data_IF_848257804478
#
_entry.id   IF_848257804478
#
_cell.length_a   1.000
_cell.length_b   1.000
_cell.length_c   1.000
_cell.angle_alpha   90.00
_cell.angle_beta   90.00
_cell.angle_gamma   90.00
#
_symmetry.space_group_name_H-M   'P 1'
#
loop_
_entity.id
_entity.type
_entity.pdbx_description
1 polymer ?
#
# COMPACT_ATOMS: atom_id res chain seq x y z
N UNK A 1 -56.69 -15.76 -17.44
CA UNK A 1 -55.71 -15.67 -17.87
C UNK A 1 -54.60 -14.57 -17.30
N UNK A 2 -55.56 -13.12 -17.63
CA UNK A 2 -55.15 -11.88 -17.22
C UNK A 2 -54.59 -12.09 -15.51
N UNK A 3 -55.09 -12.28 -14.72
CA UNK A 3 -55.23 -12.17 -13.13
C UNK A 3 -53.88 -13.19 -12.58
N UNK A 4 -53.55 -14.16 -13.52
CA UNK A 4 -52.35 -15.27 -13.34
C UNK A 4 -50.49 -14.72 -14.04
N UNK A 5 -50.62 -13.54 -14.90
CA UNK A 5 -50.07 -12.77 -14.96
C UNK A 5 -48.98 -11.89 -14.35
N UNK A 6 -50.43 -11.17 -13.28
CA UNK A 6 -49.95 -10.34 -12.38
C UNK A 6 -49.33 -11.25 -11.15
N UNK A 7 -49.85 -12.05 -11.04
CA UNK A 7 -49.12 -12.99 -9.77
C UNK A 7 -48.02 -13.31 -10.00
N UNK A 8 -47.41 -13.83 -11.22
CA UNK A 8 -45.92 -14.17 -11.79
C UNK A 8 -45.25 -12.81 -11.54
N UNK A 9 -45.83 -11.76 -12.27
CA UNK A 9 -45.26 -10.09 -12.44
C UNK A 9 -45.13 -9.78 -10.25
N UNK A 10 -45.71 -9.65 -9.78
CA UNK A 10 -45.29 -9.39 -7.95
C UNK A 10 -44.09 -10.75 -7.70
N UNK A 11 -44.39 -11.81 -8.26
CA UNK A 11 -43.51 -12.85 -7.42
C UNK A 11 -42.14 -12.38 -7.71
N UNK A 12 -41.98 -11.93 -9.28
CA UNK A 12 -40.54 -11.52 -9.62
C UNK A 12 -39.98 -10.17 -9.07
N UNK A 13 -40.63 -9.10 -8.89
CA UNK A 13 -39.95 -8.09 -7.89
C UNK A 13 -39.55 -8.35 -6.90
N UNK A 14 -40.25 -9.29 -5.88
CA UNK A 14 -39.95 -10.08 -4.29
C UNK A 14 -38.34 -10.52 -4.67
N UNK A 15 -37.99 -10.81 -5.98
CA UNK A 15 -36.90 -11.41 -6.06
C UNK A 15 -35.68 -10.61 -6.36
N UNK A 16 -35.71 -9.44 -6.85
CA UNK A 16 -35.02 -8.27 -7.29
C UNK A 16 -34.66 -7.14 -6.18
N UNK A 17 -35.29 -7.50 -4.92
CA UNK A 17 -34.89 -7.29 -3.34
C UNK A 17 -33.56 -7.64 -2.71
N UNK A 18 -32.75 -7.38 -3.91
CA UNK A 18 -31.50 -7.83 -3.22
C UNK A 18 -31.11 -7.66 -2.23
N UNK A 19 -30.77 -8.49 -1.29
CA UNK A 19 -30.18 -8.13 0.32
C UNK A 19 -29.19 -7.00 0.34
N UNK A 20 -29.49 -5.55 0.00
CA UNK A 20 -28.37 -4.93 0.59
C UNK A 20 -27.46 -5.60 2.19
N UNK A 21 -26.70 -6.55 1.67
CA UNK A 21 -25.79 -6.86 3.18
C UNK A 21 -24.89 -5.52 3.10
N UNK A 22 -25.74 -4.52 3.99
CA UNK A 22 -25.13 -3.78 4.70
C UNK A 22 -23.94 -4.26 5.87
N UNK A 23 -23.31 -5.26 5.18
CA UNK A 23 -22.10 -5.31 6.50
C UNK A 23 -21.61 -4.20 6.92
N UNK A 24 -21.67 -3.59 8.30
CA UNK A 24 -21.26 -2.89 8.78
C UNK A 24 -19.75 -2.47 8.59
N UNK A 25 -19.35 -1.30 8.50
CA UNK A 25 -18.06 -0.98 8.12
C UNK A 25 -17.36 -1.67 9.54
N UNK A 26 -15.95 -2.40 9.46
CA UNK A 26 -15.91 -2.83 10.44
C UNK A 26 -14.57 -1.51 10.58
N UNK A 27 -14.78 -1.06 11.56
CA UNK A 27 -13.72 0.00 11.98
C UNK A 27 -13.16 -1.04 13.59
N UNK A 28 -11.67 -0.62 13.23
CA UNK A 28 -10.86 -1.36 14.58
C UNK A 28 -9.88 -0.11 15.20
N UNK A 29 -9.11 -0.85 15.89
CA UNK A 29 -8.21 -0.18 16.43
C UNK A 29 -8.21 1.76 17.67
N UNK A 30 -7.31 2.26 17.51
CA UNK A 30 -7.69 3.41 17.88
C UNK A 30 -6.20 4.67 17.85
N UNK A 31 -6.62 5.74 17.86
CA UNK A 31 -5.51 6.75 17.58
C UNK A 31 -4.97 7.23 18.64
N UNK A 32 -4.44 8.16 18.96
CA UNK A 32 -4.18 8.87 20.20
C UNK A 32 -4.02 10.42 19.56
N UNK A 33 -4.17 11.36 20.63
CA UNK A 33 -3.44 13.27 20.69
C UNK A 33 -5.17 13.91 19.61
N UNK A 34 -4.70 14.62 18.88
CA UNK A 34 -5.63 15.36 18.09
C UNK A 34 -7.07 14.46 17.24
N UNK A 35 -6.57 12.98 16.71
CA UNK A 35 -7.19 12.20 15.97
C UNK A 35 -7.69 10.99 17.23
N UNK A 36 -8.00 11.27 17.86
CA UNK A 36 -8.59 10.26 18.91
C UNK A 36 -9.88 9.51 19.22
N UNK A 37 -10.71 10.53 18.47
CA UNK A 37 -12.15 9.98 18.25
C UNK A 37 -12.22 8.99 16.77
N UNK A 38 -11.37 8.75 15.88
CA UNK A 38 -11.39 7.98 14.71
C UNK A 38 -10.77 6.79 15.24
N UNK A 39 -11.05 5.88 14.42
CA UNK A 39 -10.42 4.52 13.89
C UNK A 39 -10.03 4.25 12.77
N UNK A 40 -9.11 2.95 12.77
CA UNK A 40 -8.79 2.59 11.69
C UNK A 40 -10.15 2.01 10.82
N UNK A 41 -9.88 2.19 9.35
CA UNK A 41 -10.90 1.78 8.36
C UNK A 41 -10.32 0.60 7.29
N UNK A 42 -10.61 -0.52 6.50
CA UNK A 42 -9.97 -1.07 5.22
C UNK A 42 -10.02 0.20 4.72
N UNK A 43 -9.03 0.36 3.82
CA UNK A 43 -8.90 1.33 2.61
C UNK A 43 -8.88 0.38 1.07
N UNK A 44 -8.96 0.86 0.20
CA UNK A 44 -9.01 0.68 -0.85
C UNK A 44 -8.31 -0.51 -1.48
N UNK A 45 -8.85 -1.20 -2.66
CA UNK A 45 -7.67 -1.85 -3.64
C UNK A 45 -6.48 -0.85 -4.67
N UNK A 46 -7.50 0.51 -5.02
CA UNK A 46 -6.78 1.38 -5.36
C UNK A 46 -5.39 1.48 -4.99
N UNK A 47 -5.15 2.41 -3.97
CA UNK A 47 -4.15 2.81 -3.09
C UNK A 47 -2.95 1.74 -3.10
N UNK A 48 -3.33 0.32 -2.98
CA UNK A 48 -2.44 -0.86 -3.04
C UNK A 48 -1.64 -0.96 -4.47
N UNK A 49 -3.03 -0.83 -5.86
CA UNK A 49 -2.25 -0.60 -6.81
C UNK A 49 -1.73 0.19 -7.31
N UNK A 50 -1.46 1.92 -6.84
CA UNK A 50 -0.50 2.20 -6.98
C UNK A 50 1.07 2.02 -6.61
N UNK A 51 0.84 1.43 -5.11
CA UNK A 51 2.29 0.05 -4.73
C UNK A 51 2.99 -0.25 -5.22
N UNK A 52 1.63 -1.43 -6.38
CA UNK A 52 2.08 -2.69 -6.88
C UNK A 52 2.77 -1.79 -7.86
N UNK A 53 2.08 -0.90 -8.93
CA UNK A 53 2.55 -0.55 -10.05
C UNK A 53 3.90 0.28 -9.86
N UNK A 54 4.02 0.93 -8.73
CA UNK A 54 5.65 1.50 -8.15
C UNK A 54 6.34 0.50 -7.90
N UNK A 55 6.27 -0.92 -7.22
CA UNK A 55 7.10 -2.05 -7.18
C UNK A 55 7.55 -2.13 -8.71
N UNK A 56 6.75 -2.79 -9.64
CA UNK A 56 6.92 -3.34 -11.06
C UNK A 56 8.12 -2.43 -11.92
N UNK A 57 7.65 -1.01 -11.50
CA UNK A 57 8.80 -0.17 -11.75
C UNK A 57 9.56 0.15 -11.58
N UNK A 58 10.00 -0.19 -10.03
CA UNK A 58 11.47 -0.27 -9.60
C UNK A 58 11.91 -1.35 -10.03
N UNK A 59 11.60 -2.66 -9.93
CA UNK A 59 12.29 -3.38 -10.56
C UNK A 59 12.71 -3.69 -11.92
N UNK A 60 11.99 -2.78 -13.11
CA UNK A 60 12.26 -2.54 -14.06
C UNK A 60 13.69 -1.85 -13.95
N UNK A 61 13.79 -0.26 -13.06
CA UNK A 61 14.18 0.74 -12.94
C UNK A 61 13.78 1.75 -13.79
N UNK A 62 12.04 1.62 -14.22
CA UNK A 62 11.78 2.61 -14.32
C UNK A 62 11.38 3.65 -13.47
N UNK A 63 12.61 4.74 -12.94
CA UNK A 63 12.83 5.73 -12.45
C UNK A 63 11.50 6.73 -12.91
N UNK A 64 11.43 7.56 -14.27
CA UNK A 64 10.66 8.13 -14.75
C UNK A 64 9.53 7.88 -14.48
N UNK A 65 9.24 6.65 -14.91
CA UNK A 65 7.78 5.82 -14.99
C UNK A 65 6.72 6.03 -13.53
N UNK A 66 8.04 5.91 -12.79
CA UNK A 66 7.40 6.15 -11.02
C UNK A 66 7.37 7.67 -10.64
N UNK A 67 7.57 8.37 -11.13
CA UNK A 67 7.50 10.06 -11.01
C UNK A 67 6.47 10.10 -10.28
N UNK A 68 5.43 9.73 -11.85
CA UNK A 68 3.86 10.17 -11.78
C UNK A 68 3.14 9.76 -10.56
N UNK A 69 3.97 8.56 -9.44
CA UNK A 69 3.16 8.33 -8.43
C UNK A 69 3.52 8.50 -7.02
N UNK A 70 4.67 9.75 -7.23
CA UNK A 70 4.92 10.22 -6.11
C UNK A 70 4.43 12.22 -6.09
N UNK A 71 4.22 12.75 -5.10
CA UNK A 71 4.13 14.22 -4.56
C UNK A 71 5.65 14.77 -5.52
N UNK A 72 5.32 15.54 -5.53
CA UNK A 72 6.53 16.58 -5.63
C UNK A 72 7.21 16.97 -4.27
N UNK A 73 6.73 16.87 -3.18
CA UNK A 73 7.16 16.98 -2.04
C UNK A 73 7.04 15.36 -1.13
N UNK A 74 7.24 14.61 -1.62
CA UNK A 74 7.41 13.05 -1.33
C UNK A 74 8.16 13.44 0.13
N UNK A 75 8.18 12.80 1.26
CA UNK A 75 8.94 12.41 2.45
C UNK A 75 9.31 10.80 2.26
N UNK A 76 10.35 10.43 2.11
CA UNK A 76 11.12 9.33 2.54
C UNK A 76 11.95 8.99 3.68
N UNK A 77 11.49 8.30 4.48
CA UNK A 77 12.42 7.50 6.02
C UNK A 77 12.93 6.34 5.64
N UNK A 78 14.24 6.37 5.95
CA UNK A 78 14.61 5.15 5.51
C UNK A 78 15.34 4.05 6.73
N UNK A 79 14.82 3.08 6.95
CA UNK A 79 15.92 2.03 8.17
C UNK A 79 17.35 3.43 8.95
N UNK A 80 17.78 3.74 7.73
CA UNK A 80 18.90 4.06 8.83
C UNK A 80 18.43 5.52 9.51
N UNK A 81 17.06 6.00 9.32
CA UNK A 81 16.62 7.52 9.73
C UNK A 81 17.17 8.29 8.98
N UNK A 82 17.67 8.17 7.88
CA UNK A 82 18.08 9.25 6.96
C UNK A 82 17.00 9.58 6.01
N UNK A 83 16.79 11.24 5.56
CA UNK A 83 15.47 11.21 5.23
C UNK A 83 15.68 12.69 3.95
N UNK A 84 14.37 12.09 2.80
CA UNK A 84 14.75 12.87 1.78
C UNK A 84 12.93 13.40 1.27
N UNK A 85 13.09 14.64 0.52
CA UNK A 85 12.01 14.86 0.72
C UNK A 85 11.58 15.72 -0.63
N UNK A 86 12.37 14.83 -1.85
CA UNK A 86 12.21 15.05 -3.32
C UNK A 86 11.98 13.66 -3.97
N UNK A 87 11.54 13.65 -4.72
CA UNK A 87 11.95 12.04 -5.61
C UNK A 87 13.33 11.93 -6.37
N UNK A 88 13.49 12.81 -6.45
CA UNK A 88 14.86 12.72 -7.83
C UNK A 88 16.01 12.62 -6.32
N UNK A 89 15.79 13.14 -5.18
CA UNK A 89 16.60 12.77 -4.20
C UNK A 89 16.53 11.17 -3.65
N UNK A 90 15.28 10.86 -3.63
CA UNK A 90 15.42 9.51 -2.97
C UNK A 90 15.75 8.53 -4.28
N UNK A 91 15.58 8.55 -5.52
CA UNK A 91 15.99 7.87 -6.81
C UNK A 91 17.69 8.14 -6.45
N UNK A 92 18.40 9.38 -6.50
CA UNK A 92 19.32 9.86 -6.64
C UNK A 92 20.08 8.58 -5.32
N UNK A 93 19.19 7.81 -4.54
CA UNK A 93 20.31 7.58 -3.13
C UNK A 93 19.77 6.05 -3.64
N UNK A 94 19.19 5.62 -4.72
CA UNK A 94 19.27 4.15 -4.42
C UNK A 94 20.98 3.94 -5.50
N UNK A 95 21.76 4.47 -5.31
CA UNK A 95 23.27 4.51 -6.24
C UNK A 95 23.48 3.24 -5.91
N UNK A 96 24.14 2.42 -6.86
CA UNK A 96 25.14 2.40 -7.66
C UNK A 96 26.11 1.11 -6.40
N UNK A 97 25.31 -0.27 -7.07
CA UNK A 97 26.23 -1.27 -6.38
C UNK A 97 25.20 -2.53 -5.95
N UNK A 98 24.77 -2.55 -5.05
CA UNK A 98 23.94 -3.37 -4.91
C UNK A 98 22.86 -3.78 -5.42
N UNK A 99 23.22 -5.28 -6.18
CA UNK A 99 22.18 -6.10 -6.96
C UNK A 99 21.53 -7.05 -5.92
N UNK A 100 20.75 -5.97 -5.59
CA UNK A 100 20.19 -6.69 -4.53
C UNK A 100 18.46 -7.37 -5.39
N UNK A 101 18.28 -8.20 -4.88
CA UNK A 101 16.59 -9.38 -5.43
C UNK A 101 15.83 -9.28 -4.44
N UNK A 102 14.47 -8.84 -4.45
CA UNK A 102 13.57 -8.43 -3.98
C UNK A 102 12.00 -9.58 -3.92
N UNK A 103 11.60 -10.17 -3.12
CA UNK A 103 9.89 -10.64 -3.11
C UNK A 103 9.28 -9.75 -2.47
N UNK A 104 8.22 -8.94 -3.57
CA UNK A 104 7.34 -8.76 -2.77
C UNK A 104 5.80 -9.77 -1.81
N UNK A 105 5.77 -9.89 -0.70
CA UNK A 105 5.36 -11.10 -0.13
C UNK A 105 3.60 -10.88 0.16
N UNK A 106 3.32 -9.29 0.45
CA UNK A 106 1.82 -8.48 0.88
C UNK A 106 1.80 -7.50 1.04
N UNK A 107 0.46 -7.14 0.57
CA UNK A 107 0.19 -5.89 1.16
C UNK A 107 -1.21 -5.70 1.35
N UNK A 108 -1.61 -4.82 2.59
CA UNK A 108 -3.04 -3.98 2.69
C UNK A 108 -2.82 -2.71 2.98
N UNK A 109 -4.43 -2.25 2.56
CA UNK A 109 -4.41 -0.87 2.80
C UNK A 109 -5.32 -0.34 4.20
N UNK A 110 -5.35 0.56 4.96
CA UNK A 110 -6.46 1.21 5.94
C UNK A 110 -6.12 2.67 5.57
N UNK A 111 -7.44 3.02 6.02
CA UNK A 111 -7.82 4.34 5.94
C UNK A 111 -7.99 5.05 7.70
N UNK A 112 -7.72 6.00 8.07
CA UNK A 112 -8.13 6.57 9.00
C UNK A 112 -9.37 7.38 9.33
N UNK A 113 -9.34 7.85 8.13
CA UNK A 113 -10.70 8.64 8.40
C UNK A 113 -11.07 8.86 6.66
N UNK A 114 -12.18 7.97 6.38
CA UNK A 114 -12.53 7.65 4.90
C UNK A 114 -13.19 8.98 4.19
N UNK A 115 -13.21 9.92 5.13
CA UNK A 115 -14.26 10.84 4.98
C UNK A 115 -13.44 12.46 4.12
N UNK A 116 -11.47 12.29 4.82
CA UNK A 116 -10.59 13.26 3.42
C UNK A 116 -10.02 12.56 2.86
N UNK A 117 -10.22 11.66 2.33
CA UNK A 117 -8.96 10.62 1.52
C UNK A 117 -8.05 10.45 1.95
N UNK A 118 -6.94 9.87 1.56
CA UNK A 118 -5.49 9.36 1.60
C UNK A 118 -5.42 7.91 2.66
N UNK A 119 -5.17 6.99 1.85
CA UNK A 119 -4.50 5.67 2.61
C UNK A 119 -3.40 5.20 3.38
N UNK A 120 -3.23 4.45 3.61
CA UNK A 120 -1.57 3.72 4.51
C UNK A 120 -1.76 2.25 3.76
N UNK A 121 -0.78 2.20 3.29
CA UNK A 121 -0.35 0.90 2.05
C UNK A 121 0.41 0.65 3.40
N UNK A 122 0.59 -0.87 3.89
CA UNK A 122 1.65 -2.00 4.16
C UNK A 122 1.61 -2.39 3.67
N UNK A 123 3.58 -2.65 3.41
CA UNK A 123 4.18 -3.90 2.57
C UNK A 123 4.83 -4.41 2.63
N UNK A 124 5.22 -5.86 2.53
CA UNK A 124 6.37 -6.29 3.41
C UNK A 124 7.05 -7.48 1.85
N UNK A 125 8.83 -7.10 2.51
CA UNK A 125 9.62 -7.36 1.27
C UNK A 125 10.57 -8.56 1.94
N UNK A 126 11.03 -8.98 1.50
CA UNK A 126 11.96 -10.14 1.47
C UNK A 126 13.09 -9.51 0.06
N UNK A 127 14.00 -8.92 0.84
CA UNK A 127 15.32 -8.09 -0.34
C UNK A 127 16.46 -9.26 0.25
N UNK A 128 16.98 -9.61 -0.52
CA UNK A 128 18.53 -10.58 -0.55
C UNK A 128 19.64 -9.83 -1.20
N UNK A 129 20.36 -9.19 -0.70
CA UNK A 129 22.16 -9.26 -1.39
C UNK A 129 22.96 -10.20 -1.13
N UNK A 130 23.10 -10.18 -2.64
CA UNK A 130 24.15 -11.18 -2.71
C UNK A 130 25.65 -11.26 -2.38
N UNK A 131 26.73 -12.12 -2.44
CA UNK A 131 27.46 -12.27 -1.63
C UNK A 131 28.32 -11.51 -2.50
N UNK A 132 29.70 -11.07 -1.92
CA UNK A 132 30.53 -10.00 -2.56
C UNK A 132 32.25 -10.67 -1.89
N UNK A 133 33.37 -9.95 -2.10
CA UNK A 133 34.60 -10.39 -2.33
C UNK A 133 34.41 -10.37 -0.44
N UNK A 134 34.02 -9.76 0.01
CA UNK A 134 33.81 -9.21 1.68
C UNK A 134 32.62 -9.34 2.43
N UNK A 135 32.01 -10.01 1.99
CA UNK A 135 29.79 -9.85 2.51
C UNK A 135 29.77 -11.79 1.74
N UNK A 136 29.32 -12.57 2.71
CA UNK A 136 28.57 -13.77 2.13
C UNK A 136 26.92 -12.81 1.99
N UNK A 137 26.18 -13.88 1.46
CA UNK A 137 24.94 -13.45 1.01
C UNK A 137 23.83 -13.16 2.20
N UNK A 138 23.22 -12.31 2.17
CA UNK A 138 22.32 -12.08 3.09
C UNK A 138 20.64 -11.29 2.62
N UNK A 139 19.53 -11.61 4.07
CA UNK A 139 18.66 -11.24 3.44
C UNK A 139 17.93 -10.75 4.85
N UNK A 140 17.31 -9.38 4.34
CA UNK A 140 16.52 -8.62 4.98
C UNK A 140 14.98 -9.03 4.81
N UNK A 141 14.30 -8.73 6.27
CA UNK A 141 12.66 -8.42 6.00
C UNK A 141 12.50 -6.90 6.33
N UNK A 142 12.08 -6.34 5.11
CA UNK A 142 11.44 -4.56 4.85
C UNK A 142 10.13 -4.72 5.19
N UNK A 143 9.26 -3.91 5.99
CA UNK A 143 8.31 -3.21 6.06
C UNK A 143 8.63 -1.51 5.59
N UNK A 144 7.06 -1.55 4.64
CA UNK A 144 7.59 -0.07 3.85
C UNK A 144 6.10 0.25 4.34
N UNK A 145 5.66 1.64 5.00
CA UNK A 145 4.48 2.44 4.99
C UNK A 145 4.45 3.48 4.00
N UNK A 146 3.36 3.36 3.21
CA UNK A 146 3.13 4.46 2.71
C UNK A 146 1.42 5.23 2.57
N UNK A 147 2.15 6.64 3.10
CA UNK A 147 0.68 7.47 2.72
C UNK A 147 0.48 7.77 1.24
N UNK A 148 -0.65 7.66 0.70
CA UNK A 148 -1.15 7.64 -0.57
C UNK A 148 -2.57 8.16 -0.38
N UNK A 149 -2.61 9.33 -1.40
CA UNK A 149 -3.48 10.91 -1.52
C UNK A 149 -3.81 10.84 -3.21
N UNK A 150 -5.02 10.81 -3.13
CA UNK A 150 -4.85 10.81 -5.50
C UNK A 150 -4.47 10.06 -6.04
N UNK A 151 -4.16 9.02 -5.44
CA UNK A 151 -3.17 8.59 -6.22
C UNK A 151 -1.34 8.18 -5.87
N UNK A 152 -1.32 9.39 -5.40
CA UNK A 152 0.14 9.65 -5.52
C UNK A 152 0.69 9.46 -3.68
N UNK A 153 2.13 8.66 -3.78
CA UNK A 153 2.51 8.53 -2.47
C UNK A 153 3.04 9.83 -1.86
N UNK A 154 2.84 10.29 -0.78
CA UNK A 154 3.11 11.42 -0.02
C UNK A 154 3.78 11.63 1.21
N UNK A 155 4.56 10.13 1.45
CA UNK A 155 4.75 9.71 2.61
C UNK A 155 5.40 8.00 2.48
N UNK A 156 6.99 7.69 2.35
CA UNK A 156 7.16 6.71 2.36
C UNK A 156 8.18 6.26 3.82
N UNK A 157 8.10 5.36 4.31
CA UNK A 157 8.76 4.78 5.81
C UNK A 157 9.17 3.45 5.26
N UNK A 158 10.35 3.16 5.61
CA UNK A 158 10.75 1.80 5.59
C UNK A 158 11.49 1.90 6.86
N UNK A 159 11.47 0.44 7.28
CA UNK A 159 11.81 -0.36 8.15
C UNK A 159 12.07 -1.85 7.90
N UNK A 160 14.01 -1.62 8.45
CA UNK A 160 14.25 -3.23 8.02
C UNK A 160 14.96 -3.65 8.85
N UNK A 161 14.63 -5.42 9.02
CA UNK A 161 15.33 -6.13 10.17
C UNK A 161 16.17 -7.08 9.26
N UNK A 162 17.46 -7.41 9.88
CA UNK A 162 18.20 -8.29 8.85
C UNK A 162 17.92 -9.26 9.66
N UNK A 163 17.77 -10.33 8.42
CA UNK A 163 17.31 -11.81 8.71
C UNK A 163 18.87 -12.55 9.37
N UNK A 164 18.51 -13.28 10.12
CA UNK A 164 19.82 -14.04 10.58
C UNK A 164 19.84 -14.97 9.64
N UNK A 165 21.03 -15.32 8.96
CA UNK A 165 20.88 -16.34 7.71
C UNK A 165 21.17 -17.83 8.70
N UNK A 166 19.97 -18.37 8.53
CA UNK A 166 19.73 -19.75 8.95
C UNK A 166 20.54 -20.66 8.04
#
# INVERSE_FOLDING_TARGET
>A
MKNSILIILFTFAIFLSGCDTNTPERAIGFVTGENSDTQWHLGTQGAIDVVNTVDQLWANQDYEGMRQYFADSVEVIRPNGSTTNTFDSFVESFSTGDNASWSYNYAYSVDLDPSIGGEHVQAGFLITYPATDDREEYSNLQHESYYVVDGKIITLRQFSIRGDSQ
#
